data_IF_341867464204
#
_entry.id   IF_341867464204
#
_cell.length_a   1.000
_cell.length_b   1.000
_cell.length_c   1.000
_cell.angle_alpha   90.00
_cell.angle_beta   90.00
_cell.angle_gamma   90.00
#
_symmetry.space_group_name_H-M   'P 1'
#
loop_
_entity.id
_entity.type
_entity.pdbx_description
1 polymer ?
#
# COMPACT_ATOMS: atom_id res chain seq x y z
N UNK A 1 -10.48 -1.53 -15.76
CA UNK A 1 -11.01 -2.40 -17.38
C UNK A 1 -10.88 -3.89 -16.71
N UNK A 2 -11.78 -4.77 -17.47
CA UNK A 2 -11.33 -5.79 -17.35
C UNK A 2 -9.96 -6.79 -18.56
N UNK A 3 -9.26 -7.41 -17.84
CA UNK A 3 -8.23 -7.98 -18.37
C UNK A 3 -8.62 -8.55 -19.57
N UNK A 4 -7.74 -8.35 -20.93
CA UNK A 4 -8.24 -9.26 -22.03
C UNK A 4 -8.07 -10.94 -21.72
N UNK A 5 -8.80 -12.02 -22.57
CA UNK A 5 -8.39 -13.32 -22.48
C UNK A 5 -6.97 -13.71 -22.95
N UNK A 6 -6.09 -12.93 -23.89
CA UNK A 6 -5.00 -13.04 -24.02
C UNK A 6 -3.78 -12.77 -23.22
N UNK A 7 -4.31 -11.35 -22.31
CA UNK A 7 -3.35 -10.99 -21.30
C UNK A 7 -3.28 -11.94 -20.13
N UNK A 8 -4.66 -12.59 -19.60
CA UNK A 8 -4.91 -13.23 -18.68
C UNK A 8 -4.06 -14.97 -19.03
N UNK A 9 -4.10 -15.38 -20.18
CA UNK A 9 -2.90 -16.13 -20.75
C UNK A 9 -1.55 -15.81 -20.58
N UNK A 10 -0.94 -14.68 -21.17
CA UNK A 10 0.25 -14.63 -20.31
C UNK A 10 0.85 -14.22 -19.65
N UNK A 11 -0.14 -13.68 -18.48
CA UNK A 11 0.16 -13.48 -17.24
C UNK A 11 0.18 -14.60 -16.39
N UNK A 12 -0.69 -16.04 -16.73
CA UNK A 12 -0.66 -17.26 -16.12
C UNK A 12 0.71 -17.71 -16.46
N UNK A 13 1.45 -17.49 -17.71
CA UNK A 13 2.78 -18.06 -17.52
C UNK A 13 4.44 -17.38 -17.31
N UNK A 14 3.74 -16.17 -15.95
CA UNK A 14 4.75 -15.00 -15.89
C UNK A 14 4.88 -15.05 -14.37
N UNK A 15 3.63 -15.37 -13.95
CA UNK A 15 3.06 -14.88 -12.69
C UNK A 15 3.37 -15.17 -11.36
N UNK A 16 4.89 -16.65 -11.48
CA UNK A 16 5.31 -17.10 -10.80
C UNK A 16 6.44 -16.73 -10.30
N UNK A 17 6.86 -16.20 -11.07
CA UNK A 17 8.29 -15.21 -11.61
C UNK A 17 8.05 -13.99 -10.25
N UNK A 18 6.74 -13.32 -10.38
CA UNK A 18 6.40 -12.00 -10.42
C UNK A 18 5.76 -12.45 -8.52
N UNK A 19 6.21 -12.90 -7.91
CA UNK A 19 5.73 -13.21 -6.07
C UNK A 19 7.20 -12.50 -5.50
N UNK A 20 6.46 -12.36 -4.50
CA UNK A 20 7.14 -11.72 -3.54
C UNK A 20 8.44 -12.60 -2.99
N UNK A 21 9.70 -11.79 -2.64
CA UNK A 21 10.66 -12.23 -2.42
C UNK A 21 11.14 -13.42 -1.65
N UNK A 22 10.02 -13.17 -0.48
CA UNK A 22 9.68 -13.51 0.80
C UNK A 22 8.02 -14.00 1.03
N UNK A 23 7.98 -14.89 2.22
CA UNK A 23 6.88 -14.63 2.54
C UNK A 23 6.44 -13.60 3.52
N UNK A 24 6.08 -12.68 3.01
CA UNK A 24 5.81 -11.29 3.51
C UNK A 24 4.79 -11.21 4.76
N UNK A 25 4.21 -12.34 5.00
CA UNK A 25 3.52 -12.66 6.68
C UNK A 25 4.48 -12.73 7.34
N UNK A 26 6.31 -12.78 7.35
CA UNK A 26 7.30 -12.74 8.04
C UNK A 26 7.34 -11.39 8.78
N UNK A 27 6.82 -10.45 7.90
CA UNK A 27 7.33 -8.60 8.31
C UNK A 27 6.14 -8.43 9.40
N UNK A 28 5.40 -9.30 9.42
CA UNK A 28 3.60 -9.47 10.36
C UNK A 28 3.99 -10.26 11.60
N UNK A 29 4.61 -10.78 11.63
CA UNK A 29 5.22 -11.93 12.70
C UNK A 29 6.16 -12.36 13.14
N UNK A 30 7.86 -11.94 12.41
CA UNK A 30 8.53 -12.29 13.17
C UNK A 30 9.27 -10.71 13.85
N UNK A 31 9.79 -11.14 14.59
CA UNK A 31 10.58 -9.72 15.35
C UNK A 31 11.86 -8.99 14.43
N UNK A 32 12.63 -9.79 14.20
CA UNK A 32 13.79 -9.81 13.33
C UNK A 32 13.67 -10.59 11.79
N UNK A 33 14.43 -9.30 11.17
CA UNK A 33 14.46 -10.13 9.71
C UNK A 33 15.87 -9.57 9.47
N UNK A 34 16.78 -10.61 9.06
CA UNK A 34 18.36 -10.34 8.11
C UNK A 34 19.15 -9.23 9.39
N UNK A 35 18.71 -9.69 10.71
CA UNK A 35 19.63 -8.69 11.88
C UNK A 35 18.85 -7.32 11.88
N UNK A 36 17.73 -7.25 11.86
CA UNK A 36 17.01 -5.87 11.73
C UNK A 36 15.52 -5.96 12.55
N UNK A 37 15.50 -5.41 13.71
CA UNK A 37 14.95 -5.25 14.24
C UNK A 37 13.04 -4.81 13.80
N UNK A 38 12.02 -5.67 13.86
CA UNK A 38 10.83 -5.61 13.52
C UNK A 38 9.97 -5.39 14.84
N UNK A 39 8.98 -4.16 14.55
CA UNK A 39 7.33 -3.94 15.43
C UNK A 39 6.31 -3.67 14.46
N UNK A 40 5.39 -3.82 15.12
CA UNK A 40 3.86 -3.23 14.30
C UNK A 40 3.33 -2.22 14.93
N UNK A 41 2.85 -1.64 14.09
CA UNK A 41 1.87 -0.38 14.63
C UNK A 41 0.68 -0.53 13.91
N UNK A 42 0.13 -1.08 14.50
CA UNK A 42 -1.59 -0.62 14.22
C UNK A 42 -2.14 0.96 13.81
N UNK A 43 -2.45 1.10 12.40
CA UNK A 43 -2.62 2.35 12.55
C UNK A 43 -4.62 2.47 12.47
N UNK A 44 -4.98 1.77 12.35
CA UNK A 44 -6.67 1.71 12.68
C UNK A 44 -7.19 1.20 11.02
N UNK A 45 -8.09 1.06 10.30
CA UNK A 45 -8.90 0.94 9.59
C UNK A 45 -8.91 1.26 8.32
N UNK A 46 -9.34 0.65 7.08
CA UNK A 46 -9.69 1.29 5.82
C UNK A 46 -10.69 0.91 5.31
N UNK A 47 -11.66 1.81 5.06
CA UNK A 47 -12.62 1.58 4.34
C UNK A 47 -12.64 0.72 2.96
N UNK A 48 -13.55 -0.60 2.81
CA UNK A 48 -13.42 -1.22 1.25
C UNK A 48 -14.88 -1.44 1.34
N UNK A 49 -15.95 -0.24 0.32
CA UNK A 49 -16.70 -0.85 0.32
C UNK A 49 -17.41 -1.21 -1.24
N UNK A 50 -16.08 -1.21 -2.11
CA UNK A 50 -16.47 -2.18 -3.12
C UNK A 50 -15.71 -3.34 -3.38
N UNK A 51 -14.71 -3.34 -2.81
CA UNK A 51 -13.91 -5.08 -2.68
C UNK A 51 -12.91 -4.95 -3.89
N UNK A 52 -12.61 -3.54 -4.72
CA UNK A 52 -11.88 -3.60 -5.75
C UNK A 52 -10.53 -2.14 -5.17
N UNK A 53 -9.28 -2.60 -4.82
CA UNK A 53 -8.31 -1.69 -4.58
C UNK A 53 -7.02 -1.41 -5.49
N UNK A 54 -6.61 0.19 -5.43
CA UNK A 54 -5.96 0.99 -5.62
C UNK A 54 -4.84 1.05 -4.90
N UNK A 55 -3.60 1.23 -5.49
CA UNK A 55 -2.26 1.59 -4.82
C UNK A 55 -1.74 3.25 -5.59
N UNK A 56 -0.86 3.81 -4.96
CA UNK A 56 -0.38 5.14 -5.18
C UNK A 56 -0.05 5.89 -4.13
N UNK A 57 0.91 6.82 -5.00
CA UNK A 57 0.96 7.96 -3.79
C UNK A 57 0.54 8.44 -3.52
N UNK A 58 -0.02 8.93 -2.55
CA UNK A 58 -1.10 9.86 -1.76
C UNK A 58 -1.08 10.71 -1.60
N UNK A 59 -0.39 12.04 -1.91
CA UNK A 59 -0.54 13.23 -2.46
C UNK A 59 -0.11 13.49 -4.14
N UNK A 60 0.29 12.68 -4.96
CA UNK A 60 -0.09 12.64 -6.57
C UNK A 60 -0.67 12.00 -7.35
N UNK A 61 -0.83 10.57 -6.70
CA UNK A 61 -1.79 9.76 -7.76
C UNK A 61 -2.70 9.63 -7.54
N UNK A 62 -3.57 9.18 -6.16
CA UNK A 62 -4.48 8.74 -5.44
C UNK A 62 -4.87 10.10 -5.67
N UNK A 63 -5.27 11.76 -5.63
CA UNK A 63 -6.17 12.20 -6.28
C UNK A 63 -6.38 12.54 -7.53
N UNK A 64 -5.70 11.82 -8.59
CA UNK A 64 -6.13 11.36 -9.67
C UNK A 64 -7.62 10.82 -10.09
N UNK A 65 -8.67 10.82 -10.93
CA UNK A 65 -9.68 10.23 -11.70
C UNK A 65 -9.67 8.74 -12.20
N UNK A 66 -8.69 8.72 -12.54
CA UNK A 66 -8.50 7.52 -13.83
C UNK A 66 -7.30 6.51 -13.22
N UNK A 67 -7.58 5.93 -12.05
CA UNK A 67 -7.17 4.95 -11.26
C UNK A 67 -7.47 3.56 -11.78
N UNK A 68 -7.10 2.66 -12.10
CA UNK A 68 -7.45 1.81 -12.57
C UNK A 68 -7.06 0.99 -11.43
N UNK A 69 -8.37 -0.19 -10.75
CA UNK A 69 -8.23 -1.18 -9.56
C UNK A 69 -7.53 -2.03 -10.15
N UNK A 70 -6.29 -3.30 -9.11
CA UNK A 70 -6.00 -4.10 -9.56
C UNK A 70 -7.32 -5.17 -9.97
N UNK A 71 -6.70 -6.44 -10.19
CA UNK A 71 -8.02 -7.31 -10.36
C UNK A 71 -8.52 -8.00 -9.89
N UNK A 72 -7.66 -8.27 -8.58
CA UNK A 72 -8.62 -9.38 -7.74
C UNK A 72 -9.55 -8.22 -6.43
N UNK A 73 -10.76 -9.44 -6.13
CA UNK A 73 -11.90 -8.78 -5.76
C UNK A 73 -11.46 -9.69 -3.84
N UNK A 74 -11.59 -8.64 -3.50
CA UNK A 74 -11.14 -8.17 -1.73
C UNK A 74 -12.68 -8.32 -0.78
N UNK A 75 -12.91 -8.65 0.59
CA UNK A 75 -13.77 -8.81 1.39
C UNK A 75 -14.29 -7.08 1.37
N UNK A 76 -15.49 -6.82 1.71
CA UNK A 76 -16.10 -5.94 1.63
C UNK A 76 -16.58 -5.74 3.34
N UNK A 77 -15.72 -4.12 3.78
CA UNK A 77 -15.88 -3.87 5.17
C UNK A 77 -15.03 -2.80 5.37
N UNK A 78 -14.61 -2.90 6.93
CA UNK A 78 -14.18 -2.23 7.28
C UNK A 78 -12.10 -2.83 7.70
N UNK A 79 -11.86 -2.76 7.79
CA UNK A 79 -10.38 -3.85 8.10
C UNK A 79 -9.20 -3.16 8.61
N UNK A 80 -8.45 -3.77 9.40
CA UNK A 80 -7.39 -3.23 10.43
C UNK A 80 -6.21 -3.16 9.32
N UNK A 81 -5.27 -2.04 9.50
CA UNK A 81 -4.37 -1.76 8.95
C UNK A 81 -2.99 -1.44 9.84
N UNK A 82 -2.19 -2.27 9.12
CA UNK A 82 -0.62 -2.62 10.13
C UNK A 82 0.35 -2.44 9.60
N UNK A 83 1.31 -0.80 9.89
CA UNK A 83 2.44 -1.02 9.80
C UNK A 83 3.94 -1.89 10.06
N UNK A 84 4.57 -2.86 8.90
CA UNK A 84 5.92 -2.92 9.42
C UNK A 84 6.85 -2.47 9.72
N UNK A 85 7.83 -1.89 10.70
CA UNK A 85 8.33 -0.78 11.45
C UNK A 85 9.58 -1.62 11.56
N UNK A 86 11.06 -1.13 10.45
CA UNK A 86 11.83 -1.28 10.36
C UNK A 86 12.53 -0.48 12.06
N UNK A 87 12.37 -0.91 13.22
CA UNK A 87 12.76 0.03 14.55
C UNK A 87 14.50 0.69 14.53
N UNK A 88 15.29 -0.04 13.90
CA UNK A 88 16.45 0.51 13.96
C UNK A 88 16.93 1.69 12.95
N UNK A 89 15.82 2.20 12.02
CA UNK A 89 15.96 3.19 10.85
C UNK A 89 14.67 3.94 11.00
N UNK A 90 13.80 3.58 12.05
CA UNK A 90 12.59 4.62 12.00
C UNK A 90 12.33 5.07 10.76
N UNK A 91 11.76 3.35 10.10
CA UNK A 91 11.19 3.42 8.37
C UNK A 91 10.07 2.83 8.42
N UNK A 92 9.69 2.34 7.61
CA UNK A 92 8.47 1.60 7.15
C UNK A 92 8.48 0.87 6.24
N UNK A 93 8.77 -0.74 6.52
CA UNK A 93 9.16 -1.26 5.52
C UNK A 93 7.93 -2.38 4.81
N UNK A 94 6.76 -2.51 5.57
CA UNK A 94 5.20 -2.32 4.13
C UNK A 94 4.42 -1.94 5.43
N UNK A 95 3.15 -2.00 4.56
CA UNK A 95 1.52 -1.55 5.10
C UNK A 95 0.87 -2.76 4.77
N UNK A 96 0.04 -2.96 5.66
CA UNK A 96 -0.78 -4.06 5.30
C UNK A 96 -2.27 -3.60 5.56
N UNK A 97 -3.27 -4.22 4.63
CA UNK A 97 -4.84 -4.14 5.11
C UNK A 97 -4.61 -5.78 5.33
N UNK A 98 -5.63 -5.98 6.59
CA UNK A 98 -5.88 -7.74 7.06
C UNK A 98 -7.58 -7.24 6.91
N UNK A 99 -7.74 -8.87 6.27
CA UNK A 99 -9.08 -8.78 5.94
C UNK A 99 -10.17 -10.03 6.61
N UNK A 100 -9.02 -10.65 7.14
CA UNK A 100 -9.23 -11.67 8.35
C UNK A 100 -7.57 -12.34 9.35
N UNK A 101 -8.13 -13.07 10.29
CA UNK A 101 -7.26 -13.85 10.98
C UNK A 101 -6.14 -14.86 10.45
N UNK A 102 -6.32 -15.39 8.84
CA UNK A 102 -5.94 -17.06 8.26
C UNK A 102 -4.56 -16.06 7.88
N UNK A 103 -3.81 -17.10 8.34
CA UNK A 103 -1.94 -16.89 7.91
C UNK A 103 -1.81 -16.86 6.13
N UNK A 104 -0.96 -16.09 5.76
CA UNK A 104 -0.78 -16.14 4.23
C UNK A 104 0.23 -16.92 4.23
N UNK A 105 -0.02 -17.85 3.12
CA UNK A 105 1.14 -18.86 2.69
C UNK A 105 1.54 -18.61 1.45
N UNK A 106 1.01 -17.74 0.66
CA UNK A 106 1.87 -17.23 -0.28
C UNK A 106 0.92 -15.67 -0.84
N UNK A 107 1.93 -15.06 -1.82
CA UNK A 107 1.67 -14.28 -2.70
C UNK A 107 1.78 -13.38 -3.80
N UNK A 108 0.83 -13.14 -4.68
CA UNK A 108 0.66 -12.79 -6.23
C UNK A 108 0.90 -11.37 -6.17
N UNK A 109 1.94 -10.72 -6.70
CA UNK A 109 1.69 -9.60 -7.28
C UNK A 109 0.23 -9.32 -7.76
N UNK A 110 0.11 -7.32 -7.37
CA UNK A 110 -1.49 -7.06 -7.76
C UNK A 110 -1.28 -6.61 -8.84
N UNK A 111 -2.16 -6.98 -9.82
CA UNK A 111 -2.07 -6.58 -11.56
C UNK A 111 -2.99 -5.60 -11.66
N UNK A 112 -3.27 -4.92 -12.73
CA UNK A 112 -4.74 -4.19 -13.19
C UNK A 112 -4.77 -4.59 -14.49
N UNK A 113 -4.35 -5.69 -15.18
CA UNK A 113 -4.63 -5.93 -15.94
C UNK A 113 -4.40 -5.85 -17.75
N UNK A 114 -3.27 -4.81 -17.43
CA UNK A 114 -2.65 -3.81 -18.62
C UNK A 114 -1.90 -3.35 -18.43
N UNK A 115 -0.91 -4.55 -17.54
CA UNK A 115 0.87 -4.28 -18.01
C UNK A 115 0.98 -5.20 -18.87
N UNK A 116 2.61 -4.16 -19.19
CA UNK A 116 3.62 -4.58 -20.26
C UNK A 116 4.11 -6.22 -20.32
N UNK A 117 3.14 -7.23 -20.55
CA UNK A 117 3.69 -8.69 -20.80
C UNK A 117 4.87 -9.23 -21.69
N UNK A 118 5.18 -8.30 -23.05
CA UNK A 118 5.91 -8.58 -24.09
C UNK A 118 6.91 -9.29 -23.90
N UNK A 119 7.90 -8.34 -22.62
CA UNK A 119 9.60 -8.27 -22.06
C UNK A 119 9.59 -9.39 -21.47
N UNK A 120 11.12 -9.79 -21.53
CA UNK A 120 11.39 -11.58 -21.05
C UNK A 120 11.42 -10.67 -18.65
N UNK A 121 10.18 -11.39 -17.99
CA UNK A 121 9.79 -11.71 -17.45
C UNK A 121 10.64 -12.31 -16.37
N UNK A 122 12.12 -11.94 -15.35
CA UNK A 122 12.60 -12.68 -14.60
C UNK A 122 12.40 -12.90 -13.28
N UNK A 123 13.06 -13.79 -12.44
CA UNK A 123 12.79 -13.90 -11.13
C UNK A 123 12.79 -12.87 -10.05
N UNK A 124 11.83 -12.32 -9.12
CA UNK A 124 12.00 -11.04 -8.64
C UNK A 124 11.92 -9.57 -9.06
N UNK A 125 11.16 -9.69 -10.60
CA UNK A 125 10.43 -8.47 -11.28
C UNK A 125 9.32 -8.49 -10.58
N UNK A 126 8.88 -6.74 -10.42
CA UNK A 126 7.54 -6.88 -10.16
C UNK A 126 6.99 -5.94 -11.18
N UNK A 127 5.44 -5.40 -10.82
CA UNK A 127 4.43 -4.55 -11.06
C UNK A 127 4.49 -3.69 -9.68
N UNK A 128 3.90 -2.54 -10.49
CA UNK A 128 3.48 -1.58 -9.02
C UNK A 128 3.05 -0.38 -9.12
N UNK A 129 3.26 0.90 -8.34
CA UNK A 129 3.00 1.90 -8.15
C UNK A 129 4.32 3.03 -7.80
N UNK A 130 4.22 4.19 -8.91
CA UNK A 130 5.12 5.26 -8.15
C UNK A 130 4.99 5.93 -7.26
N UNK A 131 5.98 6.47 -6.63
CA UNK A 131 5.83 7.48 -5.40
C UNK A 131 6.68 8.36 -5.71
N UNK A 132 6.35 9.73 -5.50
CA UNK A 132 7.35 11.23 -5.85
C UNK A 132 6.90 12.31 -4.91
N UNK A 133 6.30 12.02 -3.64
CA UNK A 133 5.62 12.39 -2.67
C UNK A 133 6.41 12.29 -1.08
N UNK A 134 7.35 10.76 -1.19
CA UNK A 134 7.45 10.36 -0.34
C UNK A 134 6.20 9.12 0.75
N UNK A 135 4.97 9.50 0.05
CA UNK A 135 3.97 9.02 0.60
C UNK A 135 2.89 8.04 0.41
N UNK A 136 2.52 6.55 0.82
CA UNK A 136 2.15 5.92 -0.33
C UNK A 136 0.55 5.89 0.90
N UNK A 137 -0.49 4.61 -0.34
CA UNK A 137 -1.60 4.81 0.13
C UNK A 137 -2.33 3.08 -0.72
N UNK A 138 -2.52 2.41 0.27
CA UNK A 138 -3.96 1.59 -0.89
C UNK A 138 -5.47 1.47 0.10
N UNK A 139 -5.94 1.48 -0.68
CA UNK A 139 -7.26 1.75 -0.63
C UNK A 139 -8.53 1.50 -1.31
N UNK A 140 -9.94 1.33 -1.45
CA UNK A 140 -10.50 1.01 -2.24
C UNK A 140 -11.03 2.32 -2.88
N UNK A 141 -11.07 1.50 -4.33
CA UNK A 141 -11.42 2.87 -5.88
C UNK A 141 -13.14 3.54 -5.07
N UNK A 142 -14.03 3.38 -4.38
CA UNK A 142 -14.75 4.42 -3.81
C UNK A 142 -14.45 5.51 -2.72
N UNK A 143 -13.41 4.86 -2.08
CA UNK A 143 -12.76 5.47 -1.24
C UNK A 143 -11.80 6.30 -1.94
N UNK A 144 -11.01 6.02 -2.64
CA UNK A 144 -10.50 6.62 -3.98
C UNK A 144 -10.65 8.24 -4.40
N UNK A 145 -12.23 7.76 -5.02
CA UNK A 145 -13.37 8.73 -5.56
C UNK A 145 -13.76 9.84 -4.70
N UNK A 146 -14.23 9.35 -3.80
CA UNK A 146 -14.22 10.29 -2.34
C UNK A 146 -12.99 11.43 -1.88
N UNK A 147 -11.74 11.03 -2.05
CA UNK A 147 -10.55 11.37 -2.12
C UNK A 147 -10.62 12.32 -3.04
N UNK A 148 -10.63 12.07 -4.63
CA UNK A 148 -10.41 13.08 -5.87
C UNK A 148 -12.05 13.81 -5.49
N UNK A 149 -13.18 13.81 -5.68
CA UNK A 149 -13.56 14.53 -4.91
C UNK A 149 -13.36 15.61 -4.03
N UNK A 150 -13.18 15.29 -3.01
CA UNK A 150 -12.55 16.23 -1.77
C UNK A 150 -11.30 17.18 -2.42
N UNK A 151 -10.31 16.49 -3.36
CA UNK A 151 -9.01 17.30 -3.65
C UNK A 151 -9.57 18.38 -5.07
N UNK A 152 -10.67 17.93 -5.71
CA UNK A 152 -11.48 19.23 -6.49
C UNK A 152 -11.65 20.08 -6.31
N UNK A 153 -12.69 20.03 -4.69
CA UNK A 153 -13.42 21.17 -3.94
C UNK A 153 -12.16 21.42 -3.67
N UNK A 154 -11.29 20.81 -2.39
CA UNK A 154 -10.26 22.06 -2.19
C UNK A 154 -9.36 22.84 -2.87
N UNK A 155 -9.20 22.19 -4.05
CA UNK A 155 -8.08 23.07 -5.31
C UNK A 155 -8.83 24.17 -5.68
N UNK A 156 -9.95 23.94 -6.09
CA UNK A 156 -11.71 24.90 -6.53
C UNK A 156 -11.30 26.27 -5.73
N UNK A 157 -11.60 26.07 -4.35
CA UNK A 157 -11.03 26.65 -3.20
C UNK A 157 -10.18 27.76 -2.81
N UNK A 158 -8.70 26.85 -3.08
CA UNK A 158 -7.50 26.91 -2.80
C UNK A 158 -6.88 27.54 -4.23
N UNK A 159 -6.79 28.16 -4.92
CA UNK A 159 -6.25 28.33 -6.21
C UNK A 159 -4.91 28.43 -6.19
N UNK A 160 -3.92 28.76 -5.24
CA UNK A 160 -2.24 28.46 -5.12
C UNK A 160 -2.35 28.19 -3.78
N UNK A 161 -2.81 27.25 -3.43
CA UNK A 161 -2.79 25.94 -2.20
C UNK A 161 -2.27 25.12 -2.61
N UNK A 162 -1.45 24.49 -1.82
CA UNK A 162 -0.84 22.85 -1.87
C UNK A 162 -1.69 21.83 -0.88
N UNK A 163 -2.23 21.24 -1.91
CA UNK A 163 -2.66 20.43 -0.64
C UNK A 163 -2.08 19.20 0.36
N UNK A 164 -0.59 19.18 0.27
CA UNK A 164 -0.10 18.98 1.37
C UNK A 164 -0.18 20.42 2.48
N UNK A 165 0.62 21.28 2.19
CA UNK A 165 1.14 22.22 3.19
C UNK A 165 -0.30 22.70 3.65
N UNK A 166 -1.39 23.12 3.00
CA UNK A 166 -2.39 23.88 3.68
C UNK A 166 -3.28 22.82 4.08
N UNK A 167 -3.38 21.24 4.40
CA UNK A 167 -4.37 20.31 4.31
C UNK A 167 -3.90 19.30 4.96
N UNK A 168 -3.14 18.29 4.78
CA UNK A 168 -2.33 17.00 5.24
C UNK A 168 -1.16 17.35 6.41
N UNK A 169 -0.52 18.74 5.93
CA UNK A 169 0.54 19.07 7.22
C UNK A 169 -0.05 19.26 8.78
N UNK A 170 -1.00 20.02 9.20
CA UNK A 170 -1.81 19.94 9.93
C UNK A 170 -1.78 19.00 10.93
N UNK A 171 -2.37 17.82 10.22
CA UNK A 171 -3.14 16.68 10.26
C UNK A 171 -2.15 15.70 10.58
N UNK A 172 -1.44 15.57 9.97
CA UNK A 172 0.19 14.73 10.36
C UNK A 172 0.70 15.34 11.41
N UNK A 173 1.30 16.52 11.66
CA UNK A 173 1.72 16.70 12.69
C UNK A 173 1.12 16.86 14.11
N UNK A 174 -0.78 17.00 14.18
CA UNK A 174 -1.38 16.73 15.21
C UNK A 174 -1.31 14.91 15.56
N UNK A 175 -1.53 14.26 14.54
CA UNK A 175 -1.24 12.70 14.13
C UNK A 175 -0.30 12.06 15.16
N UNK A 176 1.07 13.08 14.76
CA UNK A 176 2.41 12.98 15.51
C UNK A 176 2.26 13.06 16.99
N UNK A 177 1.93 14.04 17.54
CA UNK A 177 1.63 14.71 18.70
C UNK A 177 0.89 13.41 19.39
N UNK A 178 -0.61 13.59 19.28
CA UNK A 178 -1.37 12.18 19.36
C UNK A 178 -0.71 10.82 19.81
N UNK A 179 0.17 10.36 18.18
CA UNK A 179 0.03 8.64 18.55
C UNK A 179 2.05 9.13 18.26
N UNK A 180 2.90 9.61 19.19
CA UNK A 180 4.33 9.50 18.55
C UNK A 180 4.94 8.45 18.29
N UNK A 181 4.92 7.20 18.50
CA UNK A 181 5.25 6.04 18.32
C UNK A 181 5.55 5.72 16.94
N UNK A 182 6.92 5.47 16.33
CA UNK A 182 7.60 5.47 15.04
C UNK A 182 7.17 6.36 14.27
N UNK A 183 7.36 7.82 14.61
CA UNK A 183 6.56 8.80 13.96
C UNK A 183 7.68 10.28 14.00
N UNK A 184 8.18 10.84 13.07
CA UNK A 184 8.79 11.86 13.17
C UNK A 184 7.67 12.95 13.59
N UNK A 185 8.97 14.07 14.26
CA UNK A 185 7.55 15.26 14.52
C UNK A 185 6.63 16.26 13.45
N UNK A 186 7.12 15.71 12.35
CA UNK A 186 6.22 16.27 11.35
C UNK A 186 5.42 15.46 10.56
N UNK A 187 4.49 14.23 11.50
CA UNK A 187 4.20 13.06 11.25
C UNK A 187 4.58 12.59 10.28
N UNK A 188 4.40 10.71 10.51
CA UNK A 188 4.89 9.97 8.83
C UNK A 188 3.64 9.00 8.70
N UNK A 189 2.67 8.75 9.36
CA UNK A 189 1.49 8.32 8.65
C UNK A 189 -0.36 9.16 9.07
N UNK A 190 -0.91 8.82 8.66
CA UNK A 190 -2.49 9.34 9.01
C UNK A 190 -3.32 8.13 8.83
N UNK A 191 -4.40 7.80 9.57
CA UNK A 191 -5.19 7.47 9.30
C UNK A 191 -6.23 8.59 8.83
N UNK A 192 -6.57 8.75 7.49
CA UNK A 192 -7.30 9.88 7.13
C UNK A 192 -9.08 9.79 6.89
N UNK A 193 -9.72 9.61 7.70
CA UNK A 193 -10.97 10.48 7.52
C UNK A 193 -11.85 11.42 6.26
N UNK A 194 -11.86 10.88 5.41
CA UNK A 194 -12.28 11.79 4.40
C UNK A 194 -13.24 12.75 4.53
N UNK A 195 -13.09 13.68 3.98
CA UNK A 195 -14.54 14.68 4.57
C UNK A 195 -15.57 14.58 3.87
N UNK A 196 -16.23 15.07 4.26
CA UNK A 196 -18.23 14.84 3.92
C UNK A 196 -18.42 13.50 3.84
N UNK A 197 -17.50 12.08 4.40
CA UNK A 197 -17.59 10.73 4.04
C UNK A 197 -17.47 10.19 5.60
N UNK A 198 -17.86 8.58 5.60
CA UNK A 198 -17.34 8.06 6.81
C UNK A 198 -16.26 7.14 6.12
N UNK A 199 -15.51 7.25 5.52
CA UNK A 199 -14.57 6.31 5.15
C UNK A 199 -13.55 6.91 5.38
N UNK A 200 -12.24 5.43 5.97
CA UNK A 200 -11.30 6.17 6.09
C UNK A 200 -10.14 5.31 5.05
N UNK A 201 -8.99 6.05 5.32
CA UNK A 201 -7.91 5.67 4.16
C UNK A 201 -6.66 5.97 4.69
N UNK A 202 -5.62 4.86 5.02
CA UNK A 202 -4.74 4.90 5.68
C UNK A 202 -3.22 5.94 4.69
N UNK A 203 -2.40 6.04 4.97
CA UNK A 203 -1.38 6.96 4.89
C UNK A 203 -0.12 6.67 5.07
N UNK A 204 0.82 6.36 5.05
CA UNK A 204 2.18 6.44 5.61
C UNK A 204 2.75 6.61 4.41
N UNK A 205 4.13 7.34 4.98
CA UNK A 205 5.49 7.58 4.91
C UNK A 205 6.23 5.92 3.80
N UNK A 206 6.59 5.98 2.27
CA UNK A 206 6.69 4.79 1.51
C UNK A 206 8.27 4.25 1.82
N UNK A 207 9.09 3.78 2.76
CA UNK A 207 10.23 3.43 2.64
C UNK A 207 10.62 4.09 3.09
N UNK A 208 12.48 4.39 2.07
CA UNK A 208 12.76 4.88 1.78
C UNK A 208 12.74 6.33 0.80
N UNK A 209 11.73 6.65 0.98
CA UNK A 209 10.87 7.84 0.19
C UNK A 209 10.39 7.54 -1.06
N UNK A 210 10.52 8.46 -2.10
CA UNK A 210 9.97 8.02 -3.94
C UNK A 210 10.59 6.86 -4.62
N UNK A 211 10.17 6.63 -4.89
CA UNK A 211 10.60 4.99 -5.70
C UNK A 211 9.36 4.19 -6.75
N UNK A 212 9.40 2.88 -6.64
CA UNK A 212 8.13 2.21 -7.56
C UNK A 212 8.26 0.37 -6.17
N UNK A 213 6.68 1.01 -6.14
CA UNK A 213 6.92 -0.15 -5.11
C UNK A 213 5.52 -1.44 -5.63
N UNK A 214 5.66 -2.81 -5.37
CA UNK A 214 5.20 -3.93 -5.32
C UNK A 214 3.86 -3.86 -4.41
N UNK A 215 2.58 -4.00 -4.95
CA UNK A 215 1.49 -4.61 -4.64
C UNK A 215 1.36 -6.19 -4.11
N UNK A 216 1.22 -6.79 -3.05
CA UNK A 216 0.76 -8.47 -3.30
C UNK A 216 -0.37 -8.82 -2.04
N UNK A 217 -0.81 -9.61 -2.71
CA UNK A 217 -2.59 -10.44 -2.08
C UNK A 217 -2.16 -11.61 -1.65
N UNK A 218 -2.19 -11.49 -0.36
CA UNK A 218 -1.63 -12.62 0.27
C UNK A 218 -2.98 -13.88 0.64
N UNK A 219 -3.08 -15.16 0.03
CA UNK A 219 -3.76 -16.02 0.26
C UNK A 219 -3.57 -17.22 1.23
N UNK A 220 -4.32 -17.78 1.92
CA UNK A 220 -4.61 -18.73 2.75
C UNK A 220 -4.04 -20.32 2.18
N UNK A 221 -4.51 -21.29 3.22
CA UNK A 221 -4.57 -22.65 2.62
C UNK A 221 -5.36 -23.16 1.42
N UNK A 222 -6.58 -22.26 1.41
CA UNK A 222 -7.87 -22.60 1.12
C UNK A 222 -8.00 -21.70 -0.12
N UNK A 223 -6.66 -20.83 -0.71
CA UNK A 223 -6.27 -20.07 -1.72
C UNK A 223 -7.57 -19.06 -1.63
N UNK A 224 -7.84 -18.57 -0.84
CA UNK A 224 -8.72 -17.22 -0.02
C UNK A 224 -8.11 -16.40 0.39
N UNK A 225 -8.06 -14.60 -0.38
CA UNK A 225 -7.35 -13.70 0.00
C UNK A 225 -7.55 -13.48 1.66
N UNK A 226 -6.53 -13.36 2.01
CA UNK A 226 -6.78 -13.13 3.44
C UNK A 226 -6.14 -11.32 3.94
N UNK A 227 -4.98 -11.26 3.34
CA UNK A 227 -4.49 -9.45 3.29
C UNK A 227 -4.23 -9.30 1.84
N UNK A 228 -3.69 -7.71 2.20
CA UNK A 228 -2.92 -7.27 1.18
C UNK A 228 -2.05 -6.51 1.89
N UNK A 229 -0.84 -6.36 1.09
CA UNK A 229 0.79 -5.30 1.43
C UNK A 229 1.31 -4.91 0.51
N UNK A 230 1.36 -3.87 0.38
CA UNK A 230 2.50 -2.39 0.08
C UNK A 230 3.84 -3.33 0.43
N UNK A 231 4.69 -3.49 0.00
CA UNK A 231 5.97 -4.12 0.35
C UNK A 231 6.98 -2.94 -0.21
N UNK A 232 7.60 -1.84 1.11
CA UNK A 232 8.73 -0.62 0.39
C UNK A 232 9.84 -1.22 0.31
N UNK A 233 10.23 -2.19 1.71
CA UNK A 233 11.75 -2.23 1.72
C UNK A 233 11.67 -3.47 1.56
N UNK A 234 12.66 -4.47 0.83
CA UNK A 234 13.25 -5.67 0.78
C UNK A 234 14.15 -5.48 1.77
N UNK A 235 14.08 -6.45 3.06
CA UNK A 235 14.64 -6.27 4.28
C UNK A 235 16.04 -7.21 3.39
N UNK A 236 15.70 -8.24 3.64
CA UNK A 236 16.79 -9.34 2.63
C UNK A 236 17.86 -8.78 2.19
N UNK A 237 17.22 -8.51 0.73
CA UNK A 237 18.22 -7.86 -0.19
C UNK A 237 18.98 -6.67 -0.06
N UNK A 238 18.27 -5.43 1.11
CA UNK A 238 18.70 -4.49 1.49
C UNK A 238 20.06 -4.38 2.82
N UNK A 239 20.18 -5.37 3.47
CA UNK A 239 20.81 -5.97 4.54
C UNK A 239 21.29 -7.16 4.62
N UNK A 240 20.88 -8.05 4.29
CA UNK A 240 21.64 -9.53 4.14
C UNK A 240 22.98 -8.95 3.45
N UNK A 241 24.06 -9.21 4.24
CA UNK A 241 25.27 -9.74 4.03
C UNK A 241 25.70 -10.15 2.84
N UNK A 242 26.64 -10.23 1.48
CA UNK A 242 26.64 -10.96 0.50
C UNK A 242 27.32 -11.91 1.22
N UNK A 243 27.13 -12.82 1.17
CA UNK A 243 27.72 -14.59 1.51
C UNK A 243 28.66 -15.05 0.37
#
# INVERSE_FOLDING_TARGET
MQPTKEWLEKWKKVKDKLQAPRNLEDYFTLKEIAGEELDILNIGTCSIPSGKLVAGDSLVTMPDENLIPYIQETPIGEFPVDICVLTNHDRYAAIRIKFNDNKAVYFENGMKGNEDLEGEIKEGDFYGFGVDAGMASITDIEVQKAYHKFEKKFSELNEDGDLYNDYFWDLLEENAKKFPKYQAEYGDWLNWNIPDTEYTMPICASGWGDGYYPVYFGYDENNNICQVVVHFIDIDLEFSEEK
#
